data_IF_619138950904
#
_entry.id   IF_619138950904
#
_cell.length_a   1.000
_cell.length_b   1.000
_cell.length_c   1.000
_cell.angle_alpha   90.00
_cell.angle_beta   90.00
_cell.angle_gamma   90.00
#
_symmetry.space_group_name_H-M   'P 1'
#
loop_
_entity.id
_entity.type
_entity.pdbx_description
1 polymer ?
#
# COMPACT_ATOMS: atom_id res chain seq x y z
N UNK A 1 1.56 1.05 -26.71
CA UNK A 1 2.62 1.34 -25.41
C UNK A 1 1.94 1.05 -24.45
N UNK A 2 2.54 0.51 -23.68
CA UNK A 2 2.63 -0.31 -21.86
C UNK A 2 2.56 1.13 -21.12
N UNK A 3 2.15 0.30 -20.07
CA UNK A 3 2.22 1.69 -18.55
C UNK A 3 3.91 2.17 -18.34
N UNK A 4 4.26 0.71 -18.32
CA UNK A 4 5.89 1.08 -18.41
C UNK A 4 6.66 1.30 -19.47
N UNK A 5 6.18 1.00 -20.61
CA UNK A 5 6.93 2.15 -21.93
C UNK A 5 7.49 3.54 -20.97
N UNK A 6 6.20 4.36 -20.76
CA UNK A 6 5.85 5.42 -20.49
C UNK A 6 6.25 5.76 -18.86
N UNK A 7 6.98 4.89 -17.82
CA UNK A 7 7.77 4.95 -17.10
C UNK A 7 8.73 4.98 -17.21
N UNK A 8 9.74 4.04 -18.03
CA UNK A 8 10.83 3.87 -18.84
C UNK A 8 11.27 5.25 -19.46
N UNK A 9 10.21 6.30 -20.18
CA UNK A 9 10.38 7.08 -20.70
C UNK A 9 10.09 8.65 -20.25
N UNK A 10 9.46 8.60 -18.94
CA UNK A 10 9.25 9.94 -18.39
C UNK A 10 9.68 9.94 -17.00
N UNK A 11 10.51 8.96 -16.21
CA UNK A 11 11.00 8.89 -14.84
C UNK A 11 12.09 9.15 -15.08
N UNK A 12 12.96 10.13 -15.14
CA UNK A 12 14.29 10.28 -14.67
C UNK A 12 15.08 9.48 -14.17
N UNK A 13 14.64 8.91 -12.82
CA UNK A 13 15.46 7.99 -12.46
C UNK A 13 14.25 6.83 -11.92
N UNK A 14 14.89 5.60 -12.23
CA UNK A 14 14.42 4.20 -12.54
C UNK A 14 14.67 3.16 -11.40
N UNK A 15 15.90 3.72 -10.98
CA UNK A 15 16.97 2.85 -10.14
C UNK A 15 16.14 2.12 -9.30
N UNK A 16 15.19 2.38 -8.22
CA UNK A 16 14.32 1.52 -7.37
C UNK A 16 12.79 1.33 -8.34
N UNK A 17 12.94 1.28 -9.52
CA UNK A 17 11.48 0.78 -9.94
C UNK A 17 11.53 -0.56 -10.49
N UNK A 18 10.74 -1.62 -10.44
CA UNK A 18 10.87 -2.82 -10.88
C UNK A 18 10.04 -2.83 -12.50
N UNK A 19 10.70 -2.45 -13.41
CA UNK A 19 10.85 -2.44 -15.02
C UNK A 19 11.25 -3.38 -15.62
N UNK A 20 10.27 -3.93 -16.80
CA UNK A 20 10.75 -5.27 -17.80
C UNK A 20 12.00 -4.57 -18.44
N UNK A 21 12.80 -5.56 -18.46
CA UNK A 21 13.90 -5.63 -19.79
C UNK A 21 13.62 -5.99 -21.39
N UNK A 22 12.79 -6.82 -21.17
CA UNK A 22 11.44 -7.80 -22.21
C UNK A 22 10.65 -8.33 -21.66
N UNK A 23 9.84 -8.13 -22.74
CA UNK A 23 8.71 -8.79 -22.70
C UNK A 23 8.38 -9.88 -23.88
N UNK A 24 8.50 -11.35 -23.01
CA UNK A 24 8.23 -12.56 -24.04
C UNK A 24 7.27 -12.94 -24.27
N UNK A 25 6.83 -13.69 -25.13
CA UNK A 25 4.92 -14.13 -25.24
C UNK A 25 5.54 -15.77 -25.19
N UNK A 26 5.02 -16.58 -24.36
CA UNK A 26 5.39 -17.89 -24.53
C UNK A 26 3.83 -18.37 -24.43
N UNK A 27 3.82 -18.96 -26.42
CA UNK A 27 2.88 -19.54 -26.28
C UNK A 27 1.98 -20.99 -25.62
N UNK A 28 1.16 -20.97 -24.82
CA UNK A 28 0.49 -21.99 -24.70
C UNK A 28 -0.91 -22.51 -25.03
N UNK A 29 -0.74 -24.01 -25.52
CA UNK A 29 -1.55 -24.38 -26.08
C UNK A 29 -3.39 -24.28 -25.14
N UNK A 30 -4.24 -23.20 -25.26
CA UNK A 30 -5.21 -22.70 -24.72
C UNK A 30 -5.63 -22.61 -23.60
N UNK A 31 -4.89 -21.39 -23.30
CA UNK A 31 -4.91 -20.89 -22.28
C UNK A 31 -4.16 -19.23 -22.54
N UNK A 32 -4.81 -18.09 -22.15
CA UNK A 32 -4.49 -16.95 -22.69
C UNK A 32 -3.61 -15.80 -21.79
N UNK A 33 -3.27 -16.49 -20.90
CA UNK A 33 -2.95 -15.69 -19.69
C UNK A 33 -1.22 -15.60 -19.78
N UNK A 34 -0.86 -14.34 -19.69
CA UNK A 34 0.76 -13.89 -19.05
C UNK A 34 1.09 -14.11 -17.72
N UNK A 35 1.86 -14.38 -17.01
CA UNK A 35 2.09 -14.38 -15.25
C UNK A 35 3.46 -13.51 -14.85
N UNK A 36 2.99 -13.21 -13.89
CA UNK A 36 3.93 -12.69 -12.89
C UNK A 36 3.50 -12.18 -11.65
N UNK A 37 4.22 -12.87 -10.08
CA UNK A 37 3.80 -12.82 -8.77
C UNK A 37 5.31 -13.05 -8.20
N UNK A 38 5.32 -11.69 -8.15
CA UNK A 38 6.28 -11.17 -6.45
C UNK A 38 5.79 -10.81 -5.15
N UNK A 39 6.13 -11.83 -3.96
CA UNK A 39 5.62 -11.29 -2.45
C UNK A 39 6.68 -12.17 -1.80
N UNK A 40 7.59 -11.32 -1.29
CA UNK A 40 8.46 -11.79 -0.13
C UNK A 40 8.87 -10.66 0.85
N UNK A 41 8.06 -10.77 2.14
CA UNK A 41 8.45 -10.06 3.45
C UNK A 41 8.99 -11.06 4.51
N UNK A 42 10.30 -11.69 4.51
CA UNK A 42 10.55 -11.94 5.73
C UNK A 42 10.40 -11.22 6.72
N UNK A 43 10.66 -11.49 8.32
CA UNK A 43 11.40 -10.99 9.59
C UNK A 43 12.46 -10.20 8.91
N UNK A 44 12.59 -8.81 8.81
CA UNK A 44 13.41 -8.03 8.67
C UNK A 44 13.68 -7.19 9.55
N UNK A 45 14.85 -6.50 9.53
CA UNK A 45 15.45 -5.34 10.77
C UNK A 45 14.66 -4.25 10.86
N UNK A 46 14.46 -3.07 12.05
CA UNK A 46 14.38 -2.03 11.55
C UNK A 46 14.79 -1.47 10.47
N UNK A 47 16.41 -1.18 10.70
CA UNK A 47 17.19 -0.58 9.73
C UNK A 47 16.38 -1.06 8.38
N UNK A 48 16.94 -2.49 7.85
CA UNK A 48 16.34 -2.55 6.68
C UNK A 48 14.74 -2.10 6.40
N UNK A 49 13.82 -2.09 7.24
CA UNK A 49 12.56 -1.49 6.94
C UNK A 49 12.72 0.21 6.47
N UNK A 50 13.42 0.74 7.22
CA UNK A 50 13.41 2.14 7.05
C UNK A 50 14.31 2.40 5.93
N UNK A 51 15.08 1.70 5.46
CA UNK A 51 15.91 1.68 3.91
C UNK A 51 15.12 1.44 3.17
N UNK A 52 14.30 0.12 3.31
CA UNK A 52 12.90 0.36 2.33
C UNK A 52 12.17 1.24 1.94
N UNK A 53 11.47 1.68 3.30
CA UNK A 53 10.83 2.97 3.17
C UNK A 53 11.47 4.18 2.75
N UNK A 54 12.62 4.15 2.79
CA UNK A 54 13.40 5.25 2.16
C UNK A 54 13.39 5.51 0.89
N UNK A 55 14.01 3.99 0.39
CA UNK A 55 14.19 3.62 -1.38
C UNK A 55 12.54 3.46 -1.75
N UNK A 56 11.50 3.02 -1.32
CA UNK A 56 10.33 3.02 -1.73
C UNK A 56 9.92 4.61 -1.98
N UNK A 57 9.78 5.32 -1.05
CA UNK A 57 9.59 6.34 -0.64
C UNK A 57 9.82 7.41 -2.26
N UNK A 58 11.10 7.27 -2.22
CA UNK A 58 12.12 8.16 -3.83
C UNK A 58 11.18 7.75 -4.82
N UNK A 59 11.18 6.29 -4.66
CA UNK A 59 10.69 5.75 -6.19
C UNK A 59 9.18 6.17 -6.44
N UNK A 60 8.51 6.30 -5.37
CA UNK A 60 7.10 7.51 -5.05
C UNK A 60 6.88 8.19 -5.92
N UNK A 61 8.03 9.43 -5.37
CA UNK A 61 8.50 10.67 -5.55
C UNK A 61 8.69 10.98 -7.25
N UNK A 62 9.61 9.95 -7.52
CA UNK A 62 10.07 9.77 -8.95
C UNK A 62 8.98 9.69 -10.18
N UNK A 63 8.07 8.74 -9.60
CA UNK A 63 6.78 8.06 -10.36
C UNK A 63 5.60 9.82 -10.49
N UNK A 64 5.48 10.01 -8.88
CA UNK A 64 4.98 10.99 -8.94
C UNK A 64 4.92 12.54 -9.95
N UNK A 65 6.20 12.83 -10.18
CA UNK A 65 6.92 13.87 -10.37
C UNK A 65 6.77 13.81 -11.81
N UNK A 66 6.62 12.64 -12.46
CA UNK A 66 6.42 11.96 -13.82
C UNK A 66 4.98 12.30 -14.42
N UNK A 67 4.05 12.81 -13.35
CA UNK A 67 2.55 12.84 -13.38
C UNK A 67 2.74 11.25 -14.10
N UNK A 68 2.51 10.36 -12.50
CA UNK A 68 2.06 9.10 -12.93
C UNK A 68 2.01 8.41 -11.38
N UNK A 69 0.93 7.97 -11.31
CA UNK A 69 -0.12 7.07 -9.87
C UNK A 69 0.17 5.81 -9.89
N UNK A 70 1.14 5.31 -8.89
CA UNK A 70 1.10 4.04 -8.76
C UNK A 70 -0.27 3.03 -8.79
N UNK A 71 -1.00 3.53 -7.97
CA UNK A 71 -2.48 2.49 -8.12
C UNK A 71 -2.45 0.91 -7.71
N UNK A 72 -1.56 0.85 -5.97
CA UNK A 72 -1.42 -0.52 -5.81
C UNK A 72 -2.86 -1.61 -6.12
N UNK A 73 -3.02 -3.02 -6.55
CA UNK A 73 -3.58 -3.83 -6.33
C UNK A 73 -5.22 -3.98 -7.34
N UNK A 74 -4.76 -4.94 -8.18
CA UNK A 74 -6.08 -5.83 -8.85
C UNK A 74 -6.93 -6.78 -7.57
N UNK A 75 -7.80 -7.11 -7.39
CA UNK A 75 -8.54 -8.01 -6.63
C UNK A 75 -8.05 -9.43 -7.56
N UNK A 76 -7.99 -10.02 -6.43
CA UNK A 76 -7.33 -11.75 -6.82
C UNK A 76 -7.98 -12.32 -7.79
N UNK A 77 -9.35 -12.26 -8.25
CA UNK A 77 -9.98 -12.17 -9.37
C UNK A 77 -9.65 -11.48 -10.60
N UNK A 78 -9.63 -10.43 -10.31
CA UNK A 78 -9.32 -9.31 -11.20
C UNK A 78 -7.30 -9.53 -11.69
N UNK A 79 -6.82 -9.62 -10.63
CA UNK A 79 -5.28 -10.40 -11.35
C UNK A 79 -5.53 -11.82 -12.17
N UNK A 80 -6.34 -12.08 -11.74
CA UNK A 80 -6.57 -13.80 -12.61
C UNK A 80 -7.01 -13.71 -13.80
N UNK A 81 -8.08 -12.35 -14.33
CA UNK A 81 -8.14 -12.41 -15.64
C UNK A 81 -7.10 -11.31 -16.64
N UNK A 82 -6.55 -10.96 -15.77
CA UNK A 82 -5.33 -9.95 -16.52
C UNK A 82 -4.44 -10.43 -16.33
N UNK A 83 -3.75 -11.46 -15.65
CA UNK A 83 -2.58 -12.09 -14.93
C UNK A 83 -2.09 -13.39 -15.53
N UNK A 84 -3.52 -14.30 -15.45
CA UNK A 84 -3.60 -15.60 -15.78
C UNK A 84 -3.39 -16.32 -14.37
N UNK A 85 -3.22 -17.56 -14.13
CA UNK A 85 -3.83 -18.16 -12.83
C UNK A 85 -2.18 -18.90 -12.71
N UNK A 86 -1.36 -18.31 -11.59
CA UNK A 86 -0.51 -18.89 -10.83
C UNK A 86 -0.01 -20.22 -11.66
N UNK A 87 0.68 -21.04 -11.86
CA UNK A 87 1.75 -22.09 -12.24
C UNK A 87 0.95 -23.02 -10.69
N UNK A 88 0.33 -24.57 -10.84
CA UNK A 88 -0.53 -24.66 -9.83
C UNK A 88 0.58 -26.43 -9.59
N UNK A 89 0.90 -26.98 -8.53
CA UNK A 89 1.55 -28.39 -8.29
C UNK A 89 0.41 -29.00 -7.54
N UNK A 90 0.57 -30.26 -7.69
CA UNK A 90 -0.55 -31.28 -7.05
C UNK A 90 0.30 -31.53 -5.67
N UNK A 91 -0.31 -31.48 -4.72
CA UNK A 91 -0.36 -32.08 -3.58
C UNK A 91 -0.71 -33.60 -3.83
N UNK A 92 0.78 -34.50 -3.19
CA UNK A 92 0.59 -36.19 -3.86
C UNK A 92 -0.08 -36.87 -2.95
N UNK A 93 -0.58 -36.49 -1.14
CA UNK A 93 -0.33 -36.92 -0.01
C UNK A 93 -1.30 -36.97 0.36
N UNK A 94 -2.95 -36.37 -0.48
CA UNK A 94 -3.92 -36.67 0.18
C UNK A 94 -4.99 -36.95 -0.70
N UNK A 95 -5.92 -37.74 -0.32
CA UNK A 95 -7.32 -38.24 -1.42
C UNK A 95 -8.15 -36.82 -0.54
N UNK A 96 -8.07 -36.11 -0.66
CA UNK A 96 -9.54 -35.26 -0.42
C UNK A 96 -10.82 -35.17 -1.64
N UNK A 97 -11.88 -34.86 -1.48
CA UNK A 97 -12.90 -35.34 -2.07
C UNK A 97 -13.08 -34.23 -3.27
N UNK A 98 -12.11 -32.85 -3.30
CA UNK A 98 -11.25 -31.92 -4.16
C UNK A 98 -9.83 -31.72 -4.02
N UNK A 99 -9.49 -32.34 -5.11
CA UNK A 99 -7.98 -31.97 -5.65
C UNK A 99 -7.66 -30.12 -5.56
N UNK A 100 -7.14 -30.29 -4.25
CA UNK A 100 -6.51 -28.84 -3.93
C UNK A 100 -5.35 -28.81 -4.61
N UNK A 101 -4.87 -27.27 -5.13
CA UNK A 101 -3.67 -27.16 -5.48
C UNK A 101 -2.73 -25.61 -4.54
N UNK A 102 -1.83 -26.12 -4.34
CA UNK A 102 -0.94 -24.91 -3.30
C UNK A 102 -0.29 -24.84 -4.66
N UNK A 103 -0.24 -23.00 -4.33
CA UNK A 103 1.38 -22.07 -5.16
C UNK A 103 2.15 -22.09 -4.00
N UNK A 104 3.12 -22.87 -4.20
CA UNK A 104 4.42 -22.86 -3.16
C UNK A 104 4.65 -20.81 -3.22
N UNK A 105 4.78 -20.60 -1.93
CA UNK A 105 5.86 -19.33 -1.84
C UNK A 105 7.22 -19.35 -2.72
N UNK A 106 7.63 -18.44 -3.25
CA UNK A 106 8.62 -18.13 -3.90
C UNK A 106 9.84 -18.16 -2.74
N UNK A 107 10.61 -19.05 -2.92
CA UNK A 107 11.96 -19.29 -2.03
C UNK A 107 13.16 -18.27 -2.75
N UNK A 108 13.33 -17.16 -2.42
CA UNK A 108 14.07 -16.27 -2.63
C UNK A 108 15.21 -17.01 -2.33
N UNK A 109 16.22 -17.21 -3.59
CA UNK A 109 17.62 -17.16 -3.43
C UNK A 109 18.35 -16.38 -2.50
N UNK A 110 19.43 -16.07 -1.72
CA UNK A 110 19.95 -15.46 -0.99
C UNK A 110 20.78 -14.99 -1.26
N UNK A 111 21.47 -15.23 -2.47
CA UNK A 111 22.29 -14.40 -3.24
C UNK A 111 21.89 -13.14 -3.95
N UNK A 112 20.05 -13.29 -3.91
CA UNK A 112 19.04 -12.70 -4.70
C UNK A 112 18.84 -11.68 -3.72
N UNK A 113 19.14 -11.92 -2.49
CA UNK A 113 18.44 -11.13 -1.90
C UNK A 113 19.72 -9.74 -1.73
N UNK A 114 19.34 -8.50 -1.71
CA UNK A 114 20.18 -7.23 -1.86
C UNK A 114 19.82 -6.52 -0.71
N UNK A 115 20.12 -5.58 -0.42
CA UNK A 115 20.26 -4.34 0.19
C UNK A 115 19.22 -3.22 -0.72
N UNK A 116 18.84 -3.76 -1.79
CA UNK A 116 18.01 -2.69 -2.78
C UNK A 116 16.42 -2.94 -2.64
N UNK A 117 15.38 -1.92 -2.67
CA UNK A 117 14.16 -2.28 -2.82
C UNK A 117 13.94 -1.74 -4.03
N UNK A 118 12.83 -2.01 -4.53
CA UNK A 118 12.16 -1.70 -5.60
C UNK A 118 10.71 -2.15 -5.61
N UNK A 119 9.75 -0.75 -5.96
CA UNK A 119 8.84 -0.67 -6.89
C UNK A 119 8.01 -1.21 -7.76
N UNK A 120 7.19 -2.10 -7.81
CA UNK A 120 7.02 -3.12 -9.03
C UNK A 120 5.11 -2.87 -8.96
N UNK A 121 4.88 -3.65 -9.78
CA UNK A 121 2.59 -4.16 -9.98
C UNK A 121 2.71 -2.90 -10.93
N UNK A 122 2.99 -1.96 -11.72
CA UNK A 122 2.67 -1.11 -12.30
C UNK A 122 1.01 -1.41 -12.97
N UNK A 123 0.43 -2.82 -13.15
CA UNK A 123 -0.48 -3.21 -13.86
C UNK A 123 -1.64 -2.15 -13.81
N UNK A 124 -2.13 -1.36 -13.04
CA UNK A 124 -2.86 -0.51 -12.45
C UNK A 124 -2.31 1.38 -12.80
N UNK A 125 -1.26 1.62 -12.73
CA UNK A 125 -0.64 2.76 -12.99
C UNK A 125 -1.35 3.55 -14.24
N UNK A 126 -1.08 4.81 -14.07
CA UNK A 126 -2.04 6.09 -14.73
C UNK A 126 -1.37 7.35 -14.35
N UNK A 127 -1.83 7.76 -15.89
CA UNK A 127 -1.72 9.30 -15.13
C UNK A 127 -2.50 10.18 -14.72
N UNK A 128 -1.60 11.20 -14.09
CA UNK A 128 -2.58 11.92 -13.17
C UNK A 128 -4.02 12.87 -13.94
N UNK A 129 -3.70 13.22 -15.35
CA UNK A 129 -4.85 13.66 -15.90
C UNK A 129 -5.73 12.60 -16.97
N UNK A 130 -5.35 11.87 -17.16
CA UNK A 130 -6.31 10.53 -17.26
C UNK A 130 -7.64 10.81 -17.02
N UNK A 131 -8.62 10.89 -18.10
CA UNK A 131 -9.88 10.98 -17.96
C UNK A 131 -10.73 9.87 -17.31
N UNK A 132 -10.31 8.82 -17.52
CA UNK A 132 -11.32 7.66 -17.18
C UNK A 132 -10.46 7.26 -15.68
N UNK A 133 -11.45 7.85 -14.90
CA UNK A 133 -11.23 7.12 -13.22
C UNK A 133 -11.64 5.66 -13.45
N UNK A 134 -10.16 4.65 -13.61
CA UNK A 134 -10.31 3.66 -13.10
C UNK A 134 -10.27 3.62 -11.84
N UNK A 135 -11.32 2.86 -11.21
CA UNK A 135 -10.82 3.05 -9.50
C UNK A 135 -10.06 1.94 -9.39
N UNK A 136 -8.90 1.95 -8.60
CA UNK A 136 -7.60 1.22 -8.40
C UNK A 136 -9.10 0.04 -6.97
N UNK A 137 -8.59 -0.76 -6.85
CA UNK A 137 -9.14 -1.62 -5.51
C UNK A 137 -7.97 -2.08 -4.97
N UNK A 138 -7.04 -1.53 -3.85
CA UNK A 138 -5.97 -1.79 -2.72
C UNK A 138 -6.47 -2.51 -2.13
N UNK A 139 -6.05 -3.76 -1.25
CA UNK A 139 -6.45 -4.15 -0.50
C UNK A 139 -7.06 -3.19 0.80
N UNK A 140 -8.18 -3.85 1.16
CA UNK A 140 -9.12 -2.60 2.40
C UNK A 140 -7.84 -2.66 3.61
N UNK A 141 -6.92 -3.07 3.75
CA UNK A 141 -5.88 -2.45 4.61
C UNK A 141 -5.06 -1.43 4.54
N UNK A 142 -5.02 -1.14 3.29
CA UNK A 142 -3.82 0.32 2.47
C UNK A 142 -5.04 0.54 1.93
N UNK A 143 -6.35 0.75 2.12
CA UNK A 143 -7.18 1.70 1.19
C UNK A 143 -7.33 3.51 2.26
N UNK A 144 -7.35 4.33 1.46
CA UNK A 144 -7.25 5.27 2.07
C UNK A 144 -8.65 6.01 2.52
N UNK A 145 -8.85 6.93 3.65
CA UNK A 145 -10.19 6.89 4.36
C UNK A 145 -11.48 7.65 3.04
N UNK A 146 -11.01 8.58 2.03
CA UNK A 146 -11.62 9.26 0.90
C UNK A 146 -12.16 7.85 -0.03
N UNK A 147 -11.71 6.47 -0.20
CA UNK A 147 -12.01 5.79 -0.91
C UNK A 147 -13.15 4.47 -0.21
N UNK A 148 -13.24 5.01 0.90
CA UNK A 148 -14.50 4.19 1.94
C UNK A 148 -15.89 4.86 1.81
N UNK A 149 -15.71 5.74 1.76
CA UNK A 149 -16.64 6.56 1.80
C UNK A 149 -17.63 6.49 0.60
N UNK A 150 -18.93 6.54 0.55
CA UNK A 150 -20.02 6.30 -0.54
C UNK A 150 -20.01 4.76 -0.85
N UNK A 151 -19.23 3.62 0.12
CA UNK A 151 -19.43 2.48 -0.09
C UNK A 151 -20.33 1.42 0.58
N UNK A 152 -20.56 0.92 0.82
CA UNK A 152 -21.86 -0.01 1.15
C UNK A 152 -21.43 -0.52 2.63
N UNK A 153 -22.23 -0.74 3.78
CA UNK A 153 -21.98 -0.89 4.84
C UNK A 153 -20.78 -2.29 5.28
N UNK A 154 -20.41 -2.97 4.61
CA UNK A 154 -19.33 -3.59 5.19
C UNK A 154 -17.50 -3.09 5.32
N UNK A 155 -17.41 -1.96 5.06
CA UNK A 155 -16.42 -0.97 5.46
C UNK A 155 -16.65 -0.35 6.87
N UNK A 156 -17.60 -0.53 7.63
CA UNK A 156 -17.95 0.62 8.64
C UNK A 156 -17.07 0.18 9.82
N UNK A 157 -16.63 -0.98 10.33
CA UNK A 157 -15.46 -1.34 10.97
C UNK A 157 -14.40 -0.35 10.62
N UNK A 158 -13.93 -0.09 9.64
CA UNK A 158 -12.61 0.78 9.50
C UNK A 158 -12.58 1.87 9.64
N UNK A 159 -14.14 2.77 9.17
CA UNK A 159 -14.07 4.14 9.60
C UNK A 159 -14.45 4.34 11.19
N UNK A 160 -14.64 3.70 11.90
CA UNK A 160 -14.94 3.30 13.32
C UNK A 160 -13.50 3.30 13.71
N UNK A 161 -12.42 2.31 13.15
CA UNK A 161 -11.52 2.44 14.38
C UNK A 161 -10.84 3.89 13.61
N UNK A 162 -10.65 4.00 12.39
CA UNK A 162 -10.13 5.80 12.40
C UNK A 162 -10.52 6.32 13.00
N UNK A 163 -11.80 6.99 13.33
CA UNK A 163 -12.25 7.72 14.16
C UNK A 163 -11.72 7.18 15.60
N UNK A 164 -11.57 6.13 16.49
CA UNK A 164 -10.59 5.81 17.45
C UNK A 164 -9.28 6.53 17.66
N UNK A 165 -8.87 6.17 16.38
CA UNK A 165 -7.58 6.24 16.53
C UNK A 165 -6.77 7.50 16.20
N UNK A 166 -7.70 8.19 15.09
CA UNK A 166 -7.08 9.54 14.86
C UNK A 166 -8.20 10.65 14.98
N UNK A 167 -9.07 10.80 15.68
CA UNK A 167 -10.47 11.47 15.75
C UNK A 167 -11.41 11.51 14.76
N UNK A 168 -12.08 12.30 15.12
CA UNK A 168 -13.22 12.85 14.32
C UNK A 168 -12.60 12.98 12.54
N UNK A 169 -13.92 12.66 11.68
CA UNK A 169 -13.94 12.84 10.01
C UNK A 169 -14.06 13.86 9.95
N UNK A 170 -13.41 14.75 8.36
CA UNK A 170 -14.06 15.98 8.24
C UNK A 170 -15.98 16.25 8.10
N UNK A 171 -16.53 17.15 9.12
CA UNK A 171 -17.74 17.48 8.86
C UNK A 171 -18.41 17.55 7.06
N UNK A 172 -17.67 18.07 6.21
CA UNK A 172 -17.89 17.62 5.15
C UNK A 172 -17.91 16.61 4.38
N UNK A 173 -17.69 15.38 5.06
CA UNK A 173 -17.86 13.73 4.92
C UNK A 173 -19.59 13.13 5.42
N UNK A 174 -20.16 14.27 6.33
CA UNK A 174 -20.76 13.94 6.86
C UNK A 174 -22.29 13.73 5.67
N UNK A 175 -23.18 12.53 5.84
CA UNK A 175 -23.87 12.06 5.38
C UNK A 175 -23.81 11.23 3.36
N UNK A 176 -22.46 11.38 3.57
CA UNK A 176 -22.06 10.84 2.58
C UNK A 176 -21.62 9.18 2.64
N UNK A 177 -21.17 9.35 3.86
CA UNK A 177 -21.54 7.24 4.47
C UNK A 177 -22.48 6.93 4.73
N UNK A 178 -23.03 5.97 3.79
CA UNK A 178 -23.91 5.42 3.93
C UNK A 178 -23.83 4.10 4.99
N UNK A 179 -24.78 3.77 6.37
CA UNK A 179 -24.45 3.18 7.43
C UNK A 179 -25.88 2.74 7.26
N UNK A 180 -26.01 1.18 7.16
CA UNK A 180 -27.30 0.50 7.33
C UNK A 180 -28.16 0.60 7.98
N UNK A 181 -27.73 1.55 9.26
CA UNK A 181 -28.74 1.67 10.36
C UNK A 181 -28.36 3.25 11.28
N UNK A 182 -28.46 4.30 9.79
CA UNK A 182 -27.84 5.91 10.13
C UNK A 182 -26.20 6.17 10.70
N UNK A 183 -25.60 6.83 9.75
CA UNK A 183 -24.26 6.84 10.43
C UNK A 183 -24.13 7.09 11.81
N UNK A 184 -23.04 7.19 12.37
CA UNK A 184 -23.00 7.57 13.82
C UNK A 184 -22.66 9.10 13.56
N UNK A 185 -23.49 9.63 13.59
CA UNK A 185 -23.34 11.70 13.76
C UNK A 185 -21.70 11.59 14.63
N UNK A 186 -21.71 11.03 15.76
CA UNK A 186 -20.66 10.62 16.78
C UNK A 186 -18.55 10.27 15.56
N UNK A 187 -18.96 10.55 14.54
CA UNK A 187 -18.08 10.43 13.69
C UNK A 187 -17.28 12.25 13.08
N UNK A 188 -18.57 12.70 12.95
CA UNK A 188 -18.06 13.88 12.39
C UNK A 188 -18.06 15.03 12.98
N UNK A 189 -18.36 14.66 14.80
CA UNK A 189 -18.45 15.29 16.12
C UNK A 189 -16.59 15.99 16.19
N UNK A 190 -16.47 17.11 15.74
CA UNK A 190 -15.17 17.44 15.75
C UNK A 190 -14.13 17.78 17.45
N UNK A 191 -15.71 17.88 18.24
CA UNK A 191 -15.34 18.08 19.79
C UNK A 191 -14.56 16.53 20.51
N UNK A 192 -14.90 15.30 19.44
CA UNK A 192 -14.64 14.16 19.78
C UNK A 192 -12.49 13.79 19.86
N UNK A 193 -12.52 13.24 21.17
CA UNK A 193 -11.05 13.02 21.23
C UNK A 193 -10.57 11.59 20.70
N UNK A 194 -9.63 11.25 20.46
CA UNK A 194 -9.01 9.96 20.10
C UNK A 194 -9.45 8.65 20.99
N UNK A 195 -9.53 8.01 21.52
CA UNK A 195 -9.58 7.07 22.18
C UNK A 195 -8.25 6.40 23.07
N UNK A 196 -7.99 7.15 24.29
CA UNK A 196 -6.90 7.64 24.76
C UNK A 196 -5.87 5.86 25.23
N UNK A 197 -6.93 4.71 24.89
CA UNK A 197 -6.29 3.42 24.37
C UNK A 197 -5.77 2.91 23.48
N UNK A 198 -6.46 3.28 22.81
CA UNK A 198 -6.58 3.08 21.12
C UNK A 198 -6.21 3.93 19.98
N UNK A 199 -5.76 5.00 20.50
CA UNK A 199 -5.23 6.11 19.67
C UNK A 199 -3.79 5.89 18.78
N UNK A 200 -3.33 6.70 18.45
CA UNK A 200 -2.19 6.86 17.45
C UNK A 200 -0.76 6.26 18.44
N UNK A 201 -1.08 6.91 19.40
CA UNK A 201 0.05 7.09 20.37
C UNK A 201 0.64 5.54 20.97
N UNK A 202 -0.67 5.28 21.43
CA UNK A 202 -0.76 4.08 22.69
C UNK A 202 -0.69 2.79 21.41
N UNK A 203 -1.25 3.07 20.37
CA UNK A 203 -0.97 1.88 19.16
C UNK A 203 0.35 1.85 18.68
N UNK A 204 1.44 2.55 18.68
CA UNK A 204 2.57 2.96 18.53
C UNK A 204 3.43 2.44 19.23
N UNK A 205 3.14 2.61 20.43
CA UNK A 205 3.87 1.68 21.98
C UNK A 205 3.36 0.19 22.44
N UNK A 206 2.44 0.01 22.02
CA UNK A 206 1.82 -1.27 21.38
C UNK A 206 2.79 -2.22 20.77
N UNK A 207 3.00 -1.48 19.62
CA UNK A 207 3.38 -2.49 18.03
C UNK A 207 5.03 -2.13 18.14
N UNK A 208 5.59 -1.23 19.08
CA UNK A 208 6.86 -0.98 19.42
C UNK A 208 7.46 -0.68 21.13
N UNK A 209 6.87 -1.44 21.25
CA UNK A 209 7.37 -1.68 23.07
C UNK A 209 9.04 -1.56 23.32
N UNK A 210 9.93 -1.72 22.14
CA UNK A 210 11.67 -1.86 22.08
C UNK A 210 11.64 -0.04 21.61
N UNK A 211 11.00 0.65 21.27
CA UNK A 211 11.29 1.95 20.64
C UNK A 211 11.31 2.91 21.85
N UNK A 212 12.86 3.61 22.06
CA UNK A 212 12.38 4.82 23.02
C UNK A 212 11.57 6.34 22.97
N UNK A 213 11.30 6.30 23.52
CA UNK A 213 9.80 7.87 23.64
C UNK A 213 10.39 8.50 22.39
N UNK A 214 11.99 8.79 22.16
CA UNK A 214 11.88 10.00 21.19
C UNK A 214 11.47 9.40 19.82
N UNK A 215 12.49 8.17 19.68
CA UNK A 215 11.67 7.42 18.39
C UNK A 215 10.26 7.71 18.18
N UNK A 216 9.73 6.77 18.92
CA UNK A 216 7.78 7.06 18.94
C UNK A 216 7.04 8.37 18.90
N UNK A 217 7.68 9.33 19.54
CA UNK A 217 7.35 10.88 19.35
C UNK A 217 7.59 10.91 17.62
N UNK A 218 8.88 10.85 16.88
CA UNK A 218 9.32 10.81 15.95
C UNK A 218 8.34 9.97 14.88
N UNK A 219 7.58 8.94 15.29
CA UNK A 219 7.01 7.87 14.64
C UNK A 219 5.59 8.40 14.44
N UNK A 220 5.04 8.95 15.69
CA UNK A 220 3.79 9.61 15.71
C UNK A 220 3.66 10.57 14.68
N UNK A 221 4.73 11.70 14.92
CA UNK A 221 4.57 12.98 13.95
C UNK A 221 4.72 12.62 12.55
N UNK A 222 5.17 12.18 12.05
CA UNK A 222 5.04 11.17 10.84
C UNK A 222 3.73 10.60 10.42
N UNK A 223 3.14 9.65 11.25
CA UNK A 223 2.20 9.26 10.81
C UNK A 223 1.04 10.21 11.11
N UNK A 224 0.89 11.23 11.90
CA UNK A 224 -0.65 12.04 11.92
C UNK A 224 0.18 12.83 10.75
N UNK A 225 0.86 13.37 9.73
CA UNK A 225 0.93 14.00 8.74
C UNK A 225 0.95 13.12 7.55
N UNK A 226 0.35 11.79 7.82
CA UNK A 226 0.38 11.03 6.10
C UNK A 226 -0.91 10.17 6.71
N UNK A 227 -1.22 9.75 7.70
CA UNK A 227 -2.82 9.21 7.94
C UNK A 227 -3.87 10.28 8.20
N UNK A 228 -3.36 11.63 7.65
CA UNK A 228 -4.89 12.46 7.85
C UNK A 228 -6.00 12.25 6.26
N UNK A 229 -7.05 12.53 6.86
CA UNK A 229 -7.96 11.84 5.89
C UNK A 229 -8.63 12.96 4.94
N UNK A 230 -8.33 13.98 5.05
CA UNK A 230 -8.10 15.08 4.00
C UNK A 230 -6.67 14.84 3.32
N UNK A 231 -6.57 14.44 1.73
CA UNK A 231 -6.08 13.96 0.87
C UNK A 231 -5.14 15.05 0.81
N UNK A 232 -5.85 16.45 0.66
CA UNK A 232 -5.16 17.43 0.09
C UNK A 232 -4.31 17.94 1.25
N UNK A 233 -4.56 17.59 2.30
CA UNK A 233 -3.10 18.33 3.91
C UNK A 233 -2.08 16.98 4.30
N UNK A 234 -2.44 15.93 2.74
CA UNK A 234 -1.34 14.83 3.57
C UNK A 234 0.13 15.00 2.85
N UNK A 235 0.83 15.01 3.46
CA UNK A 235 2.43 15.07 2.85
C UNK A 235 2.72 14.41 1.22
N UNK A 236 2.95 15.05 0.61
CA UNK A 236 3.54 14.45 -0.62
C UNK A 236 4.76 13.42 -0.66
N UNK A 237 5.44 12.75 -1.28
CA UNK A 237 6.46 11.48 -0.97
C UNK A 237 7.64 12.78 -0.46
N UNK A 238 7.52 13.90 -2.08
CA UNK A 238 9.00 14.95 -1.70
C UNK A 238 8.77 15.55 -0.18
N UNK A 239 7.57 15.82 0.10
CA UNK A 239 7.59 16.52 1.30
C UNK A 239 8.05 15.68 2.64
N UNK A 240 7.78 14.49 2.62
CA UNK A 240 7.90 13.41 3.39
C UNK A 240 9.25 13.09 3.73
N UNK A 241 9.91 12.59 2.76
CA UNK A 241 11.57 12.75 2.72
C UNK A 241 12.03 13.98 2.59
N UNK A 242 11.60 14.94 3.23
CA UNK A 242 12.00 16.28 3.72
C UNK A 242 11.52 16.65 5.29
N UNK A 243 10.81 15.89 5.41
CA UNK A 243 10.23 16.43 6.74
C UNK A 243 11.38 16.25 7.87
N UNK A 244 11.36 16.64 8.68
CA UNK A 244 12.30 16.75 10.19
C UNK A 244 12.21 15.82 10.72
N UNK A 245 11.07 15.09 11.39
CA UNK A 245 10.99 13.97 12.04
C UNK A 245 11.23 12.79 11.12
N UNK A 246 10.87 12.63 9.60
CA UNK A 246 11.20 11.68 9.29
C UNK A 246 12.69 11.77 8.48
N UNK A 247 13.65 12.60 8.55
CA UNK A 247 15.00 12.98 8.34
C UNK A 247 15.66 12.31 9.74
N UNK A 248 15.23 12.61 10.99
CA UNK A 248 15.88 12.04 12.36
C UNK A 248 15.69 10.65 12.34
N UNK A 249 13.90 9.99 11.95
CA UNK A 249 14.10 8.82 12.10
C UNK A 249 15.15 8.09 11.32
N UNK A 250 15.45 8.32 9.85
CA UNK A 250 16.07 7.92 8.91
C UNK A 250 17.48 7.97 9.38
N UNK A 251 17.92 9.04 10.10
CA UNK A 251 19.46 8.83 10.55
C UNK A 251 19.50 8.13 11.51
N UNK A 252 18.75 7.90 12.54
CA UNK A 252 18.74 6.57 13.68
C UNK A 252 18.76 5.67 13.39
N UNK A 253 18.45 5.08 11.99
CA UNK A 253 18.38 3.88 11.72
C UNK A 253 19.94 3.79 10.40
N UNK A 254 20.08 4.71 10.20
CA UNK A 254 21.74 5.03 9.26
C UNK A 254 20.97 4.97 7.89
N UNK A 255 20.35 5.36 7.30
CA UNK A 255 19.12 5.48 6.17
C UNK A 255 19.49 6.88 5.39
#
# INVERSE_FOLDING_TARGET
MCMQDKIIQDVQDTSHLLTYLATFLLPRPGDSGDHRALKVLHKTSMATRMSAARQLLKALENIHRAGIMHRGDLSRSAKYKVLGRPLKEIIPVVKLWKQRELVGPLAMPENLRTEKFYLGDFVLAMKVDTPVTRKGNPPMKFCSPERLHGKHPTHDGVISDIVRSLGPVPEQWKGLCVYAGGGLDSWYDQSKKPDPDRNLASTIANFRPDADPVERGLIHSIMLKIFTCCPEKRLTATQLLQDPSFRALMEKYGC
#
